data_IF_543709675464
#
_entry.id   IF_543709675464
#
_cell.length_a   1.000
_cell.length_b   1.000
_cell.length_c   1.000
_cell.angle_alpha   90.00
_cell.angle_beta   90.00
_cell.angle_gamma   90.00
#
_symmetry.space_group_name_H-M   'P 1'
#
loop_
_entity.id
_entity.type
_entity.pdbx_description
1 polymer ?
#
# COMPACT_ATOMS: atom_id res chain seq x y z
N UNK A 1 63.09 -37.94 -24.50
CA UNK A 1 62.41 -38.99 -23.26
C UNK A 1 63.01 -38.30 -22.09
N UNK A 2 62.41 -37.56 -21.15
CA UNK A 2 60.70 -37.34 -20.66
C UNK A 2 60.87 -35.95 -20.57
N UNK A 3 59.42 -35.50 -20.37
CA UNK A 3 59.21 -34.57 -19.87
C UNK A 3 58.54 -34.65 -18.39
N UNK A 4 58.66 -33.44 -17.30
CA UNK A 4 58.36 -33.35 -16.49
C UNK A 4 58.23 -31.57 -16.07
N UNK A 5 56.75 -31.60 -16.13
CA UNK A 5 56.27 -30.54 -15.80
C UNK A 5 56.01 -29.48 -14.37
N UNK A 6 56.77 -28.46 -14.65
CA UNK A 6 56.45 -27.27 -13.24
C UNK A 6 55.13 -26.89 -13.94
N UNK A 7 54.04 -27.07 -13.90
CA UNK A 7 52.69 -25.95 -14.18
C UNK A 7 53.24 -24.92 -13.56
N UNK A 8 52.92 -23.47 -14.09
CA UNK A 8 53.15 -22.22 -13.61
C UNK A 8 51.45 -22.03 -13.15
N UNK A 9 51.04 -23.23 -12.18
CA UNK A 9 49.60 -23.11 -11.84
C UNK A 9 49.60 -22.92 -9.56
N UNK A 10 51.01 -22.39 -9.43
CA UNK A 10 50.83 -22.09 -7.90
C UNK A 10 50.49 -20.61 -8.08
N UNK A 11 50.25 -19.64 -8.68
CA UNK A 11 50.06 -18.11 -8.75
C UNK A 11 48.46 -17.57 -8.54
N UNK A 12 47.48 -18.86 -8.48
CA UNK A 12 46.06 -18.08 -8.66
C UNK A 12 45.14 -18.69 -7.33
N UNK A 13 46.28 -19.57 -6.35
CA UNK A 13 45.04 -20.01 -5.10
C UNK A 13 45.63 -18.50 -4.32
N UNK A 14 45.53 -17.68 -4.46
CA UNK A 14 45.32 -16.65 -3.81
C UNK A 14 43.66 -16.29 -3.46
N UNK A 15 43.35 -17.70 -2.96
CA UNK A 15 42.25 -17.39 -2.07
C UNK A 15 42.19 -15.99 -1.28
N UNK A 16 41.53 -15.02 -2.08
CA UNK A 16 41.27 -13.83 -0.83
C UNK A 16 40.40 -14.64 -0.23
N UNK A 17 40.49 -15.08 1.28
CA UNK A 17 39.47 -15.22 2.25
C UNK A 17 39.55 -13.93 2.56
N UNK A 18 38.42 -13.73 1.57
CA UNK A 18 37.06 -12.38 2.14
C UNK A 18 37.08 -13.25 3.87
N UNK A 19 37.22 -11.70 4.59
CA UNK A 19 36.74 -12.53 6.01
C UNK A 19 35.71 -12.62 5.91
N UNK A 20 35.58 -14.10 6.30
CA UNK A 20 33.90 -14.52 6.69
C UNK A 20 33.21 -13.25 7.05
N UNK A 21 32.31 -13.18 6.92
CA UNK A 21 31.26 -12.30 7.80
C UNK A 21 30.25 -13.21 8.34
N UNK A 22 31.09 -14.20 8.90
CA UNK A 22 30.44 -14.92 10.10
C UNK A 22 29.43 -14.06 10.75
N UNK A 23 28.06 -13.82 10.98
CA UNK A 23 27.47 -14.04 11.89
C UNK A 23 27.64 -13.78 13.28
N UNK A 24 27.63 -12.75 13.20
CA UNK A 24 27.79 -12.11 15.20
C UNK A 24 26.50 -10.97 15.46
N UNK A 25 25.66 -10.69 15.11
CA UNK A 25 24.27 -10.49 15.54
C UNK A 25 23.96 -11.85 15.79
N UNK A 26 23.84 -12.71 16.87
CA UNK A 26 23.32 -13.68 17.56
C UNK A 26 22.80 -12.23 18.59
N UNK A 27 21.89 -12.12 18.20
CA UNK A 27 20.67 -10.86 18.63
C UNK A 27 19.77 -12.46 19.62
N UNK A 28 20.02 -12.43 21.21
CA UNK A 28 19.35 -12.97 21.82
C UNK A 28 18.42 -13.60 21.17
N UNK A 29 18.07 -14.42 21.01
CA UNK A 29 16.38 -15.12 20.24
C UNK A 29 15.43 -13.95 21.54
N UNK A 30 15.67 -14.17 22.54
CA UNK A 30 14.82 -13.35 24.08
C UNK A 30 14.27 -11.90 23.32
N UNK A 31 15.70 -10.67 23.13
CA UNK A 31 15.77 -9.70 22.92
C UNK A 31 15.11 -9.51 21.64
N UNK A 32 15.10 -10.19 20.59
CA UNK A 32 14.27 -10.13 19.19
C UNK A 32 12.90 -10.24 19.09
N UNK A 33 12.50 -11.33 20.23
CA UNK A 33 11.06 -11.92 20.24
C UNK A 33 10.90 -10.44 20.98
N UNK A 34 11.17 -10.10 22.18
CA UNK A 34 10.50 -8.94 22.98
C UNK A 34 10.73 -7.70 22.43
N UNK A 35 11.47 -7.25 20.98
CA UNK A 35 11.14 -6.45 20.38
C UNK A 35 10.16 -6.34 19.73
N UNK A 36 9.84 -7.70 18.66
CA UNK A 36 8.85 -7.89 18.26
C UNK A 36 7.41 -7.74 18.92
N UNK A 37 7.43 -8.45 20.00
CA UNK A 37 6.28 -8.29 21.17
C UNK A 37 5.89 -7.02 21.57
N UNK A 38 6.71 -6.20 21.61
CA UNK A 38 6.39 -4.48 21.86
C UNK A 38 5.93 -3.61 21.07
N UNK A 39 6.30 -4.05 19.69
CA UNK A 39 5.83 -3.50 18.27
C UNK A 39 4.62 -3.95 17.86
N UNK A 40 4.52 -5.15 18.18
CA UNK A 40 2.91 -6.08 18.59
C UNK A 40 2.01 -5.67 18.92
N UNK A 41 2.06 -5.41 20.36
CA UNK A 41 1.95 -5.07 21.66
C UNK A 41 1.11 -3.06 21.30
N UNK A 42 2.51 -2.83 21.08
CA UNK A 42 1.82 -0.99 20.63
C UNK A 42 1.23 -0.55 19.82
N UNK A 43 0.95 -1.54 18.20
CA UNK A 43 0.19 -1.41 17.41
C UNK A 43 -1.22 -2.40 17.09
N UNK A 44 -1.45 -3.18 18.37
CA UNK A 44 -2.37 -3.99 18.70
C UNK A 44 -3.48 -3.00 19.38
N UNK A 45 -2.64 -2.49 20.68
CA UNK A 45 -3.36 -1.31 21.46
C UNK A 45 -3.42 -0.29 20.65
N UNK A 46 -3.02 0.73 20.04
CA UNK A 46 -3.13 1.52 18.94
C UNK A 46 -4.59 0.97 18.26
N UNK A 47 -4.23 -0.26 17.53
CA UNK A 47 -5.73 -0.21 16.72
C UNK A 47 -6.74 -0.67 17.57
N UNK A 48 -6.70 -1.51 18.67
CA UNK A 48 -7.90 -2.50 18.99
C UNK A 48 -8.72 -1.53 20.01
N UNK A 49 -7.78 -0.43 20.85
CA UNK A 49 -8.46 0.19 22.04
C UNK A 49 -9.38 1.01 21.20
N UNK A 50 -9.03 1.89 20.31
CA UNK A 50 -10.10 2.74 19.66
C UNK A 50 -11.68 1.52 18.75
N UNK A 51 -10.95 1.10 18.43
CA UNK A 51 -11.93 -0.30 17.41
C UNK A 51 -12.87 -0.54 18.48
N UNK A 52 -12.09 -0.84 20.20
CA UNK A 52 -13.26 -1.66 20.78
C UNK A 52 -14.11 -0.51 21.42
N UNK A 53 -13.43 0.67 21.68
CA UNK A 53 -14.76 2.38 22.06
C UNK A 53 -15.47 2.40 21.17
N UNK A 54 -15.07 2.05 19.71
CA UNK A 54 -16.13 2.14 18.76
C UNK A 54 -17.42 1.34 18.83
N UNK A 55 -16.99 -0.06 18.79
CA UNK A 55 -18.00 -0.93 19.22
C UNK A 55 -18.65 -0.80 20.71
N UNK A 56 -17.86 -0.68 21.39
CA UNK A 56 -18.67 -0.47 22.79
C UNK A 56 -19.81 0.94 22.59
N UNK A 57 -19.09 1.98 22.19
CA UNK A 57 -20.11 3.19 22.13
C UNK A 57 -21.42 2.63 21.10
N UNK A 58 -21.26 1.96 19.82
CA UNK A 58 -22.41 1.70 19.14
C UNK A 58 -23.16 0.54 19.51
N UNK A 59 -23.15 -0.26 20.72
CA UNK A 59 -23.71 -1.26 20.77
C UNK A 59 -24.14 -0.68 22.44
N UNK A 60 -23.63 0.05 23.29
CA UNK A 60 -23.97 0.51 24.80
C UNK A 60 -25.05 1.84 24.36
N UNK A 61 -25.34 1.90 23.16
CA UNK A 61 -26.96 3.22 22.74
C UNK A 61 -27.92 2.30 22.79
N UNK A 62 -27.68 0.40 22.82
CA UNK A 62 -29.03 -0.48 22.78
C UNK A 62 -28.83 -1.36 21.44
N UNK A 63 -29.11 -2.04 21.12
CA UNK A 63 -29.72 -3.22 20.13
C UNK A 63 -30.79 -2.28 19.32
N UNK A 64 -31.83 -2.05 19.75
CA UNK A 64 -32.87 -1.08 19.47
C UNK A 64 -32.69 0.39 18.85
N UNK A 65 -31.49 0.84 19.02
CA UNK A 65 -31.09 1.96 18.17
C UNK A 65 -30.29 1.58 17.17
N UNK A 66 -29.89 0.60 16.92
CA UNK A 66 -28.94 -0.25 15.88
C UNK A 66 -30.36 -0.44 14.82
N UNK A 67 -31.38 -1.27 15.19
CA UNK A 67 -32.16 -1.61 14.48
C UNK A 67 -33.64 -0.33 14.09
N UNK A 68 -33.46 0.57 14.75
CA UNK A 68 -34.30 1.95 14.50
C UNK A 68 -33.24 3.08 13.47
N UNK A 69 -31.80 2.37 13.52
CA UNK A 69 -30.92 3.28 12.64
C UNK A 69 -31.57 2.59 11.36
N UNK A 70 -31.19 1.19 11.02
CA UNK A 70 -31.75 0.50 9.91
C UNK A 70 -33.39 0.93 9.33
N UNK A 71 -34.19 1.54 10.18
CA UNK A 71 -35.04 1.84 9.79
C UNK A 71 -35.13 3.67 9.22
N UNK A 72 -33.99 3.78 8.92
CA UNK A 72 -33.87 5.38 9.04
C UNK A 72 -33.53 5.34 6.96
N UNK A 73 -34.37 6.56 7.18
CA UNK A 73 -34.51 5.99 4.70
C UNK A 73 -33.16 6.76 4.90
N UNK A 74 -32.21 7.63 5.47
CA UNK A 74 -31.31 8.32 5.00
C UNK A 74 -29.84 7.20 5.19
N UNK A 75 -29.90 6.30 6.34
CA UNK A 75 -29.07 4.69 5.63
C UNK A 75 -29.76 4.16 4.18
N UNK A 76 -30.37 3.79 4.32
CA UNK A 76 -31.09 3.21 3.16
C UNK A 76 -30.13 3.84 1.92
N UNK A 77 -30.15 4.96 1.83
CA UNK A 77 -30.04 6.03 0.86
C UNK A 77 -28.85 6.11 0.63
N UNK A 78 -27.98 5.86 1.67
CA UNK A 78 -26.45 6.07 1.85
C UNK A 78 -25.77 5.01 1.38
N UNK A 79 -26.47 3.48 1.68
CA UNK A 79 -26.21 2.39 1.39
C UNK A 79 -26.36 1.93 -0.30
N UNK A 80 -27.52 2.65 -0.56
CA UNK A 80 -27.65 2.41 -2.21
C UNK A 80 -26.68 3.16 -2.83
N UNK A 81 -26.54 4.52 -2.10
CA UNK A 81 -25.18 5.34 -2.97
C UNK A 81 -23.91 4.93 -3.18
N UNK A 82 -23.69 4.55 -1.84
CA UNK A 82 -22.11 3.35 -2.01
C UNK A 82 -22.07 2.03 -2.88
N UNK A 83 -23.30 0.82 -2.67
CA UNK A 83 -23.46 0.52 -3.72
C UNK A 83 -23.37 0.49 -5.27
N UNK A 84 -24.54 1.52 -5.14
CA UNK A 84 -24.33 1.49 -7.21
C UNK A 84 -22.73 2.47 -7.46
N UNK A 85 -22.37 2.99 -6.66
CA UNK A 85 -21.00 3.85 -6.61
C UNK A 85 -19.86 2.53 -6.72
N UNK A 86 -20.03 1.60 -5.97
CA UNK A 86 -18.86 0.47 -6.03
C UNK A 86 -19.03 -0.34 -7.38
N UNK A 87 -20.49 -0.70 -7.44
CA UNK A 87 -20.67 -1.14 -8.81
C UNK A 87 -20.43 -1.16 -10.33
N UNK A 88 -19.91 0.36 -10.21
CA UNK A 88 -19.75 1.41 -11.50
C UNK A 88 -17.81 0.91 -11.63
N UNK A 89 -17.71 1.95 -10.49
CA UNK A 89 -16.21 2.18 -10.02
C UNK A 89 -15.83 1.19 -10.48
N UNK A 90 -15.69 0.18 -9.48
CA UNK A 90 -14.94 -1.39 -9.36
C UNK A 90 -14.48 -2.01 -10.91
N UNK A 91 -15.49 -2.11 -11.48
CA UNK A 91 -15.32 -2.56 -12.84
C UNK A 91 -14.42 -2.12 -13.66
N UNK A 92 -15.17 -0.38 -13.85
CA UNK A 92 -14.58 0.45 -14.42
C UNK A 92 -12.82 0.72 -13.69
N UNK A 93 -12.11 0.57 -12.76
CA UNK A 93 -10.61 0.22 -12.15
C UNK A 93 -10.26 -1.06 -12.20
N UNK A 94 -11.29 -2.18 -12.72
CA UNK A 94 -10.87 -3.34 -12.82
C UNK A 94 -10.19 -3.50 -14.32
N UNK A 95 -11.08 -3.16 -15.13
CA UNK A 95 -10.49 -2.91 -17.02
C UNK A 95 -9.48 -1.65 -17.26
N UNK A 96 -9.72 -0.89 -16.53
CA UNK A 96 -8.49 0.45 -16.96
C UNK A 96 -6.84 -0.52 -16.25
N UNK A 97 -7.32 -0.77 -14.44
CA UNK A 97 -5.78 -0.97 -14.15
C UNK A 97 -5.35 -2.42 -14.59
N UNK A 98 -5.91 -3.09 -15.12
CA UNK A 98 -5.92 -4.33 -15.88
C UNK A 98 -5.11 -4.10 -16.69
N UNK A 99 -5.60 -3.36 -17.56
CA UNK A 99 -5.38 -2.78 -19.36
C UNK A 99 -4.04 -1.98 -18.85
N UNK A 100 -3.41 -0.99 -18.11
CA UNK A 100 -2.57 -0.36 -17.90
C UNK A 100 -1.42 -1.06 -17.17
N UNK A 101 -1.84 -2.21 -16.47
CA UNK A 101 -0.32 -3.06 -15.74
C UNK A 101 -0.18 -3.80 -17.02
N UNK A 102 -1.28 -4.61 -17.49
CA UNK A 102 -0.85 -5.48 -18.60
C UNK A 102 0.19 -5.08 -19.81
N UNK A 103 -0.47 -3.47 -20.05
CA UNK A 103 0.53 -2.64 -21.63
C UNK A 103 1.80 -2.34 -20.69
N UNK A 104 2.38 -2.09 -19.28
CA UNK A 104 3.50 -1.88 -18.84
C UNK A 104 4.48 -3.59 -18.83
N UNK A 105 3.40 -4.51 -18.38
CA UNK A 105 4.23 -5.55 -18.27
C UNK A 105 4.66 -6.14 -19.42
N UNK A 106 3.76 -6.77 -20.84
CA UNK A 106 3.73 -7.15 -22.02
C UNK A 106 4.51 -5.99 -22.95
N UNK A 107 4.28 -5.09 -22.60
CA UNK A 107 5.55 -4.31 -23.55
C UNK A 107 6.66 -3.34 -23.42
N UNK A 108 7.31 -3.31 -23.95
CA UNK A 108 8.84 -2.25 -23.86
C UNK A 108 8.18 -0.95 -24.82
N UNK A 109 7.52 0.22 -24.15
CA UNK A 109 7.24 1.49 -25.15
C UNK A 109 8.29 2.59 -25.01
N UNK A 110 8.87 3.43 -25.41
CA UNK A 110 10.02 4.53 -25.32
C UNK A 110 8.89 5.49 -23.86
N UNK A 111 7.36 5.80 -23.72
CA UNK A 111 6.66 5.83 -22.90
C UNK A 111 6.14 5.40 -21.70
N UNK A 112 6.79 3.92 -21.55
CA UNK A 112 6.70 3.53 -20.18
C UNK A 112 6.45 3.88 -19.00
N UNK A 113 7.67 4.62 -18.83
CA UNK A 113 7.90 5.60 -17.77
C UNK A 113 7.33 6.64 -17.61
N UNK A 114 6.77 7.02 -18.52
CA UNK A 114 5.88 8.29 -18.39
C UNK A 114 4.73 7.99 -17.84
N UNK A 115 4.28 6.87 -17.81
CA UNK A 115 2.65 6.28 -17.58
C UNK A 115 3.12 5.46 -16.39
N UNK A 116 4.32 5.10 -15.81
CA UNK A 116 4.41 4.36 -14.57
C UNK A 116 4.68 5.64 -13.44
N UNK A 117 4.56 6.87 -14.38
CA UNK A 117 4.84 7.97 -13.14
C UNK A 117 3.39 8.94 -12.87
N UNK A 118 2.49 8.63 -13.94
CA UNK A 118 1.16 9.13 -14.13
C UNK A 118 0.88 7.92 -12.92
N UNK A 119 0.12 7.21 -13.16
CA UNK A 119 -0.38 6.05 -11.87
C UNK A 119 0.07 6.22 -10.81
N UNK A 120 1.56 6.73 -10.31
CA UNK A 120 1.94 6.10 -9.10
C UNK A 120 1.80 7.98 -8.30
N UNK A 121 1.88 9.08 -9.36
CA UNK A 121 1.26 10.43 -9.17
C UNK A 121 0.71 10.82 -7.54
N UNK A 122 -0.73 10.03 -8.34
CA UNK A 122 -1.99 10.29 -7.09
C UNK A 122 -1.46 9.82 -5.56
N UNK A 123 -0.64 8.40 -5.80
CA UNK A 123 -0.11 8.24 -4.23
C UNK A 123 0.57 9.26 -3.70
N UNK A 124 1.74 9.56 -4.76
CA UNK A 124 2.59 11.01 -4.06
C UNK A 124 1.78 11.90 -3.26
N UNK A 125 0.63 12.40 -4.11
CA UNK A 125 0.21 13.81 -3.53
C UNK A 125 -0.53 13.54 -2.44
N UNK A 126 -0.73 14.05 -1.31
CA UNK A 126 -1.79 14.37 -0.20
C UNK A 126 -2.71 14.29 -0.41
N UNK A 127 -3.85 13.69 0.43
CA UNK A 127 -5.81 13.91 -0.03
C UNK A 127 -5.85 15.23 0.17
N UNK A 128 -5.43 16.02 1.56
CA UNK A 128 -5.94 17.16 1.15
C UNK A 128 -5.75 18.46 -0.22
N UNK A 129 -4.29 18.16 -0.38
CA UNK A 129 -4.09 18.74 -1.73
C UNK A 129 -4.48 18.10 -2.83
N UNK A 130 -5.29 16.63 -3.08
CA UNK A 130 -6.41 16.42 -4.09
C UNK A 130 -7.59 17.29 -3.84
N UNK A 131 -8.34 17.27 -2.72
CA UNK A 131 -9.20 18.05 -2.65
C UNK A 131 -8.95 19.12 -2.51
N UNK A 132 -7.98 20.42 -2.54
CA UNK A 132 -7.73 21.55 -2.90
C UNK A 132 -7.86 21.44 -4.57
N UNK A 133 -6.97 20.58 -5.39
CA UNK A 133 -7.30 20.70 -6.38
C UNK A 133 -8.11 20.63 -7.20
N UNK A 134 -9.21 19.62 -6.98
CA UNK A 134 -10.88 19.77 -7.00
C UNK A 134 -11.68 21.03 -7.10
N UNK A 135 -11.30 21.49 -5.52
CA UNK A 135 -11.99 22.73 -5.50
C UNK A 135 -11.76 23.57 -6.41
N UNK A 136 -10.58 23.71 -6.76
CA UNK A 136 -9.94 25.04 -7.51
C UNK A 136 -10.21 24.97 -9.06
N UNK A 137 -10.44 23.19 -9.66
CA UNK A 137 -10.62 23.33 -10.75
C UNK A 137 -12.33 23.72 -10.91
N UNK A 138 -12.83 22.79 -9.83
CA UNK A 138 -14.78 23.26 -9.75
C UNK A 138 -15.02 23.79 -9.38
N UNK A 139 -14.48 24.81 -8.68
CA UNK A 139 -14.92 25.87 -8.12
C UNK A 139 -15.39 27.23 -8.63
N UNK A 140 -15.98 27.82 -8.17
CA UNK A 140 -16.65 29.39 -8.94
C UNK A 140 -15.19 30.02 -9.42
N UNK A 141 -13.91 30.31 -9.41
CA UNK A 141 -13.35 30.66 -9.87
C UNK A 141 -12.08 29.71 -10.80
N UNK A 142 -12.67 28.68 -10.85
CA UNK A 142 -11.75 27.36 -11.76
C UNK A 142 -11.70 27.54 -12.89
N UNK A 143 -11.09 26.87 -14.12
CA UNK A 143 -11.09 27.19 -15.32
C UNK A 143 -12.66 26.26 -15.79
N UNK A 144 -13.28 25.35 -15.46
CA UNK A 144 -14.71 25.21 -15.42
C UNK A 144 -15.92 25.56 -14.81
N UNK A 145 -15.64 26.71 -13.73
CA UNK A 145 -16.60 27.40 -13.12
C UNK A 145 -17.47 28.44 -14.18
N UNK A 146 -17.40 28.97 -15.21
CA UNK A 146 -18.16 29.48 -16.49
C UNK A 146 -19.18 28.61 -17.17
N UNK A 147 -18.99 27.39 -17.01
CA UNK A 147 -19.45 26.29 -17.86
C UNK A 147 -20.37 25.12 -17.07
N UNK A 148 -20.59 25.56 -15.43
CA UNK A 148 -21.65 24.95 -14.55
C UNK A 148 -22.49 25.72 -14.53
#
# INVERSE_FOLDING_TARGET
>A
MEATLTTPGEVFLQEGAAPRLRAATEDRDWVRWSCIGVTIAFISLLLLVPLATIFAQALSKGFGVYLASLTDPYCWAAIKLTLLTAAISVPLNLVFGLAASWAIAKFNFRGKSLLITLIDLPFAVSPVVSGLIFVLIFGLQGWIGPWL
#
